data_IF_811194804698
#
_entry.id   IF_811194804698
#
_cell.length_a   1.000
_cell.length_b   1.000
_cell.length_c   1.000
_cell.angle_alpha   90.00
_cell.angle_beta   90.00
_cell.angle_gamma   90.00
#
_symmetry.space_group_name_H-M   'P 1'
#
loop_
_entity.id
_entity.type
_entity.pdbx_description
1 polymer ?
#
# COMPACT_ATOMS: atom_id res chain seq x y z
N UNK A 1 -25.84 -0.81 -5.10
CA UNK A 1 -24.71 -1.46 -6.09
C UNK A 1 -23.83 -2.13 -5.34
N UNK A 2 -23.07 -3.42 -5.68
CA UNK A 2 -22.07 -3.27 -4.70
C UNK A 2 -21.17 -2.45 -4.85
N UNK A 3 -19.78 -2.59 -3.39
CA UNK A 3 -18.98 -1.16 -3.87
C UNK A 3 -17.85 -1.77 -4.57
N UNK A 4 -17.38 -0.43 -5.49
CA UNK A 4 -16.26 -0.53 -6.11
C UNK A 4 -14.85 -1.45 -5.67
N UNK A 5 -14.62 -2.28 -5.99
CA UNK A 5 -13.38 -3.09 -5.18
C UNK A 5 -12.41 -2.59 -5.77
N UNK A 6 -11.37 -1.74 -5.41
CA UNK A 6 -9.95 -1.25 -5.32
C UNK A 6 -8.76 -1.91 -5.76
N UNK A 7 -8.45 -1.50 -6.83
CA UNK A 7 -7.32 -2.07 -7.38
C UNK A 7 -6.25 -1.81 -7.14
N UNK A 8 -4.88 -2.39 -6.10
CA UNK A 8 -3.36 -1.62 -5.86
C UNK A 8 -2.62 -2.53 -6.58
N UNK A 9 -1.57 -1.98 -7.65
CA UNK A 9 -0.82 -2.44 -8.30
C UNK A 9 0.79 -2.87 -7.56
N UNK A 10 0.68 -3.68 -6.36
CA UNK A 10 2.33 -4.19 -5.53
C UNK A 10 3.54 -4.00 -6.51
N UNK A 11 3.97 -2.89 -6.20
CA UNK A 11 5.53 -2.71 -6.61
C UNK A 11 5.19 -2.16 -8.01
N UNK A 12 4.22 -1.65 -8.31
CA UNK A 12 3.82 -0.99 -9.65
C UNK A 12 2.96 -2.33 -10.78
N UNK A 13 3.76 -3.35 -11.13
CA UNK A 13 2.86 -4.13 -11.71
C UNK A 13 4.16 -5.50 -11.73
N UNK A 14 4.32 -5.92 -11.00
CA UNK A 14 5.21 -6.58 -10.67
C UNK A 14 5.58 -8.25 -11.67
N UNK A 15 4.02 -8.98 -12.03
CA UNK A 15 4.05 -9.44 -12.95
C UNK A 15 4.56 -9.43 -14.44
N UNK A 16 4.28 -8.24 -14.35
CA UNK A 16 4.43 -7.57 -15.98
C UNK A 16 6.04 -7.00 -16.77
N UNK A 17 6.84 -6.20 -15.24
CA UNK A 17 7.75 -5.47 -15.37
C UNK A 17 8.28 -5.44 -14.15
N UNK A 18 9.80 -5.08 -14.51
CA UNK A 18 10.86 -5.07 -13.40
C UNK A 18 10.03 -4.03 -11.52
N UNK A 19 9.79 -4.93 -10.89
CA UNK A 19 9.41 -4.22 -9.82
C UNK A 19 9.71 -2.70 -8.78
N UNK A 20 8.84 -2.34 -8.39
CA UNK A 20 9.73 -0.74 -8.24
C UNK A 20 10.47 0.15 -9.20
N UNK A 21 9.84 -0.04 -9.90
CA UNK A 21 10.58 0.94 -11.65
C UNK A 21 9.54 1.97 -12.01
N UNK A 22 9.87 3.16 -12.43
CA UNK A 22 8.92 3.83 -12.88
C UNK A 22 8.09 3.44 -14.00
N UNK A 23 8.56 2.27 -14.67
CA UNK A 23 7.98 1.89 -15.88
C UNK A 23 7.01 1.29 -15.66
N UNK A 24 6.66 0.24 -14.67
CA UNK A 24 5.91 -0.41 -13.37
C UNK A 24 4.75 0.07 -13.25
N UNK A 25 4.95 1.28 -12.46
CA UNK A 25 4.18 2.39 -12.02
C UNK A 25 3.37 3.23 -12.93
N UNK A 26 3.66 3.07 -13.90
CA UNK A 26 3.43 3.62 -14.90
C UNK A 26 2.27 2.99 -16.32
N UNK A 27 2.82 1.48 -16.49
CA UNK A 27 1.79 0.76 -16.69
C UNK A 27 1.09 0.26 -15.78
N UNK A 28 0.90 0.32 -14.25
CA UNK A 28 -0.16 0.43 -13.45
C UNK A 28 -1.45 1.46 -13.76
N UNK A 29 -0.90 2.56 -13.50
CA UNK A 29 -1.59 3.77 -13.63
C UNK A 29 -2.32 3.51 -15.32
N UNK A 30 -1.51 3.25 -16.47
CA UNK A 30 -2.42 2.99 -17.23
C UNK A 30 -3.28 1.98 -17.60
N UNK A 31 -3.13 1.04 -16.60
CA UNK A 31 -3.83 -0.18 -16.76
C UNK A 31 -5.44 0.11 -15.60
N UNK A 32 -5.34 1.79 -15.24
CA UNK A 32 -6.43 2.14 -14.59
C UNK A 32 -6.18 1.17 -13.06
N UNK A 33 -5.24 1.12 -12.37
CA UNK A 33 -4.87 1.27 -10.55
C UNK A 33 -5.66 1.94 -9.94
N UNK A 34 -6.41 1.57 -9.20
CA UNK A 34 -6.43 2.88 -8.20
C UNK A 34 -5.46 3.50 -7.18
N UNK A 35 -4.83 2.47 -7.07
CA UNK A 35 -2.99 2.61 -6.22
C UNK A 35 -2.04 1.79 -7.02
N UNK A 36 -0.90 2.57 -6.65
CA UNK A 36 0.30 1.64 -6.95
C UNK A 36 1.50 1.88 -5.42
N UNK A 37 1.16 1.01 -5.59
CA UNK A 37 2.22 0.64 -4.03
C UNK A 37 3.74 0.42 -4.12
N UNK A 38 4.36 1.06 -3.13
CA UNK A 38 6.19 0.51 -3.79
C UNK A 38 6.31 0.32 -2.06
N UNK A 39 8.16 -0.13 -2.47
CA UNK A 39 8.96 -0.18 -0.79
C UNK A 39 9.45 0.98 -0.49
N UNK A 40 10.30 1.81 0.24
CA UNK A 40 10.64 2.70 0.97
C UNK A 40 11.72 2.37 1.63
N UNK A 41 12.87 3.14 1.19
CA UNK A 41 14.33 2.65 2.05
C UNK A 41 14.35 4.09 2.20
N UNK A 42 15.44 4.35 2.74
CA UNK A 42 16.39 5.63 3.83
C UNK A 42 17.49 4.99 3.34
N UNK A 43 18.37 5.64 2.09
CA UNK A 43 20.01 5.42 1.97
C UNK A 43 20.86 6.01 3.50
N UNK A 44 22.02 5.42 3.43
CA UNK A 44 22.90 6.02 4.25
C UNK A 44 23.40 7.06 4.00
N UNK A 45 23.50 8.18 2.82
CA UNK A 45 23.04 9.49 2.28
C UNK A 45 22.02 10.36 2.47
N UNK A 46 21.03 9.50 3.20
CA UNK A 46 19.87 10.65 3.25
C UNK A 46 18.71 10.42 2.30
N UNK A 47 19.15 9.98 1.61
CA UNK A 47 17.80 10.08 -0.10
C UNK A 47 16.60 8.97 0.68
N UNK A 48 15.46 9.51 -0.14
CA UNK A 48 14.51 8.23 0.40
C UNK A 48 14.31 8.00 -1.08
N UNK A 49 14.41 6.15 -1.56
CA UNK A 49 14.22 5.61 -2.79
C UNK A 49 13.20 4.60 -2.53
N UNK A 50 13.21 3.84 -3.90
CA UNK A 50 12.02 2.73 -4.33
C UNK A 50 12.94 1.31 -4.30
N UNK A 51 13.17 0.66 -3.60
CA UNK A 51 13.52 -0.56 -3.27
C UNK A 51 12.86 -1.52 -2.06
N UNK A 52 12.84 -2.66 -2.57
CA UNK A 52 12.32 -4.21 -1.94
C UNK A 52 13.62 -4.35 -0.78
N UNK A 53 14.78 -4.10 -1.69
CA UNK A 53 15.76 -4.61 -0.46
C UNK A 53 16.73 -3.47 0.33
N UNK A 54 17.51 -3.41 1.28
CA UNK A 54 17.97 -2.24 1.75
C UNK A 54 19.50 -1.69 0.68
N UNK A 55 19.03 -0.25 0.69
CA UNK A 55 20.02 0.09 -0.11
C UNK A 55 20.87 1.29 0.56
N UNK A 56 22.38 0.97 0.63
CA UNK A 56 23.34 1.96 1.36
C UNK A 56 23.61 3.26 0.97
N UNK A 57 23.44 3.00 -0.70
CA UNK A 57 23.47 4.96 -1.23
C UNK A 57 22.73 4.75 -2.11
N UNK A 58 22.68 5.62 -2.43
CA UNK A 58 20.97 5.75 -3.94
C UNK A 58 22.13 5.66 -4.99
N UNK A 59 21.40 4.33 -5.73
CA UNK A 59 21.57 4.15 -7.06
C UNK A 59 20.93 4.31 -8.30
N UNK A 60 20.78 3.43 -9.15
CA UNK A 60 19.31 3.63 -10.11
C UNK A 60 18.41 3.53 -9.54
N UNK A 61 17.73 3.04 -8.63
CA UNK A 61 16.84 3.10 -8.03
C UNK A 61 15.70 4.76 -7.73
N UNK A 62 14.50 4.42 -8.19
CA UNK A 62 13.99 5.54 -8.62
C UNK A 62 14.13 6.37 -7.28
N UNK A 63 13.98 7.36 -7.23
CA UNK A 63 14.03 7.99 -6.06
C UNK A 63 12.22 8.67 -5.52
N UNK A 64 11.62 8.92 -4.30
CA UNK A 64 10.45 9.07 -4.14
C UNK A 64 9.82 10.42 -5.38
N UNK A 65 10.70 11.44 -5.30
CA UNK A 65 10.61 12.70 -6.15
C UNK A 65 10.06 12.38 -7.56
N UNK A 66 11.23 10.95 -8.32
CA UNK A 66 11.07 10.77 -9.50
C UNK A 66 8.86 10.19 -9.72
N UNK A 67 8.82 9.23 -8.56
CA UNK A 67 7.58 8.73 -8.60
C UNK A 67 6.57 9.90 -8.46
N UNK A 68 6.89 10.79 -7.48
CA UNK A 68 5.62 11.65 -7.43
C UNK A 68 5.15 12.44 -8.50
N UNK A 69 6.11 12.15 -9.37
CA UNK A 69 6.20 13.11 -10.83
C UNK A 69 4.88 12.93 -11.34
N UNK A 70 4.92 11.23 -11.27
CA UNK A 70 3.48 10.27 -11.57
C UNK A 70 2.36 10.45 -11.37
N UNK A 71 2.04 12.06 -10.47
CA UNK A 71 1.15 12.35 -9.96
C UNK A 71 0.24 13.23 -11.14
N UNK A 72 0.34 13.98 -12.30
CA UNK A 72 0.23 14.15 -13.49
C UNK A 72 0.11 13.71 -14.53
N UNK A 73 0.05 12.12 -14.17
CA UNK A 73 -1.06 11.22 -15.14
C UNK A 73 -2.34 10.94 -14.92
N UNK A 74 -2.93 11.15 -13.63
CA UNK A 74 -4.19 11.20 -13.55
C UNK A 74 -4.47 11.25 -11.46
N UNK A 75 -5.16 10.65 -11.17
CA UNK A 75 -6.05 10.46 -9.47
C UNK A 75 -5.68 9.25 -9.68
N UNK A 76 -5.09 8.65 -8.36
CA UNK A 76 -4.69 7.45 -7.75
C UNK A 76 -3.64 7.75 -6.61
N UNK A 77 -4.25 6.39 -5.70
CA UNK A 77 -3.27 6.98 -4.48
C UNK A 77 -2.05 6.07 -4.68
N UNK A 78 -0.89 6.87 -3.99
CA UNK A 78 0.59 6.28 -3.28
C UNK A 78 0.56 5.06 -2.06
N UNK A 79 0.51 4.01 -2.29
CA UNK A 79 0.88 3.25 -1.11
C UNK A 79 2.11 3.18 -0.78
N UNK A 80 2.57 3.74 0.34
CA UNK A 80 3.59 3.68 0.35
C UNK A 80 4.25 2.92 1.76
N UNK A 81 4.84 1.94 1.59
CA UNK A 81 5.30 0.97 2.22
C UNK A 81 7.29 1.77 3.34
N UNK A 82 6.45 1.89 4.30
CA UNK A 82 8.05 2.13 5.18
C UNK A 82 8.43 1.03 5.41
N UNK A 83 9.85 0.46 5.25
CA UNK A 83 10.12 -0.58 5.30
C UNK A 83 11.39 -0.26 6.50
N UNK A 84 11.16 -0.60 7.79
CA UNK A 84 12.09 -0.70 9.18
C UNK A 84 13.21 -1.31 8.65
N UNK A 85 14.52 -1.24 8.49
CA UNK A 85 15.61 -1.54 8.10
C UNK A 85 17.09 -1.48 9.25
N UNK A 86 16.70 -0.41 10.22
CA UNK A 86 17.93 -0.18 10.48
C UNK A 86 17.21 0.23 12.24
N UNK A 87 18.47 -0.61 13.46
CA UNK A 87 17.47 0.06 14.46
C UNK A 87 17.46 1.39 14.81
N UNK A 88 18.27 2.50 13.78
CA UNK A 88 18.48 3.73 13.74
C UNK A 88 17.63 4.78 13.61
N UNK A 89 16.42 5.51 14.81
CA UNK A 89 15.75 6.07 14.11
C UNK A 89 14.62 6.49 13.30
N UNK A 90 13.27 5.75 13.58
CA UNK A 90 12.68 5.73 12.79
C UNK A 90 11.77 6.88 12.27
N UNK A 91 11.72 7.84 13.32
CA UNK A 91 11.82 9.07 13.37
C UNK A 91 12.22 10.37 12.19
N UNK A 92 13.61 9.91 11.72
CA UNK A 92 14.72 10.65 10.74
C UNK A 92 13.72 10.02 9.52
N UNK A 93 13.24 8.46 8.75
CA UNK A 93 12.63 8.08 8.05
C UNK A 93 11.30 8.72 7.44
N UNK A 94 10.65 9.08 8.55
CA UNK A 94 9.34 9.57 8.57
C UNK A 94 9.04 10.73 8.43
N UNK A 95 9.82 11.35 9.04
CA UNK A 95 10.40 12.84 8.68
C UNK A 95 11.09 13.50 7.02
N UNK A 96 11.80 12.58 6.71
CA UNK A 96 12.45 12.68 5.16
C UNK A 96 11.01 12.60 4.36
N UNK A 97 10.20 11.04 4.19
CA UNK A 97 8.89 10.82 3.97
C UNK A 97 7.81 12.21 3.87
N UNK A 98 7.63 12.74 4.97
CA UNK A 98 6.38 13.49 5.25
C UNK A 98 7.06 14.66 4.76
N UNK A 99 8.39 15.19 4.73
CA UNK A 99 8.85 16.41 4.07
C UNK A 99 8.58 16.19 2.73
N UNK A 100 9.11 15.34 1.76
CA UNK A 100 8.52 14.86 0.21
C UNK A 100 7.18 14.73 0.00
N UNK A 101 6.51 14.23 1.07
CA UNK A 101 4.65 14.53 0.90
C UNK A 101 3.96 15.64 0.99
N UNK A 102 4.77 16.39 1.72
CA UNK A 102 4.76 17.98 1.90
C UNK A 102 4.87 18.92 0.97
N UNK A 103 6.00 18.95 0.53
CA UNK A 103 6.84 19.52 -0.69
C UNK A 103 6.15 18.91 -1.74
N UNK A 104 5.55 18.01 -2.41
CA UNK A 104 4.63 17.50 -3.32
C UNK A 104 3.02 17.99 -3.29
N UNK A 105 2.16 18.30 -2.26
CA UNK A 105 0.79 18.58 -1.40
C UNK A 105 0.33 17.17 -1.89
N UNK A 106 1.17 15.81 -2.03
CA UNK A 106 0.21 14.82 -2.07
C UNK A 106 -0.21 14.16 -0.32
N UNK A 107 -0.38 15.05 0.36
CA UNK A 107 -1.17 14.56 1.72
C UNK A 107 -2.38 13.59 1.23
N UNK A 108 -3.32 14.30 0.31
CA UNK A 108 -5.40 13.43 -0.04
C UNK A 108 -4.59 12.30 -0.56
N UNK A 109 -3.44 12.01 -1.49
CA UNK A 109 -3.07 10.99 -1.99
C UNK A 109 -2.64 10.13 -2.11
N UNK A 110 -1.76 9.90 -0.70
CA UNK A 110 -1.27 9.17 -0.14
C UNK A 110 -1.72 8.01 1.08
N UNK A 111 -1.43 6.61 1.18
CA UNK A 111 -1.30 6.24 2.78
C UNK A 111 -0.22 5.62 2.45
N UNK A 112 0.13 5.10 3.95
CA UNK A 112 1.57 4.94 4.61
C UNK A 112 0.93 3.34 5.28
N UNK A 113 1.89 2.71 4.71
CA UNK A 113 2.03 0.99 4.99
C UNK A 113 3.09 0.72 5.33
N UNK A 114 3.09 0.08 7.45
CA UNK A 114 4.30 -0.65 7.81
C UNK A 114 3.89 -1.83 8.36
N UNK A 115 4.47 -2.60 9.00
CA UNK A 115 4.52 -3.58 9.59
C UNK A 115 5.13 -3.39 10.61
N UNK A 116 5.93 -2.04 10.69
CA UNK A 116 6.08 -1.69 11.92
C UNK A 116 5.17 -0.66 12.59
N UNK A 117 4.26 -0.88 13.76
CA UNK A 117 3.31 -0.03 14.25
C UNK A 117 3.93 1.02 14.57
N UNK A 118 5.75 1.13 15.32
CA UNK A 118 6.06 2.59 15.63
C UNK A 118 6.01 3.96 14.40
N UNK A 119 6.47 3.13 13.14
CA UNK A 119 6.34 4.37 11.94
C UNK A 119 5.23 4.76 11.37
N UNK A 120 4.13 3.99 11.92
CA UNK A 120 2.54 4.42 12.21
C UNK A 120 2.45 5.33 13.06
N UNK A 121 2.11 4.99 14.63
CA UNK A 121 2.54 6.05 15.46
C UNK A 121 3.40 7.15 15.22
N UNK A 122 4.59 7.15 14.80
CA UNK A 122 5.36 8.33 14.68
C UNK A 122 4.48 9.17 13.52
N UNK A 123 4.08 8.23 12.07
CA UNK A 123 3.41 9.36 11.42
C UNK A 123 2.20 9.87 12.09
N UNK A 124 1.25 9.12 12.49
CA UNK A 124 -0.28 9.71 12.86
C UNK A 124 0.49 11.13 13.90
N UNK A 125 1.30 10.71 14.51
CA UNK A 125 2.09 12.26 15.87
C UNK A 125 1.74 13.55 14.73
N UNK A 126 2.84 13.22 13.79
CA UNK A 126 3.01 14.46 12.83
C UNK A 126 2.44 15.35 11.78
N UNK A 127 1.68 13.79 11.16
CA UNK A 127 0.86 14.22 10.31
C UNK A 127 -0.92 12.99 10.84
N UNK A 128 -1.42 13.84 11.42
CA UNK A 128 -2.67 13.07 11.86
C UNK A 128 -3.91 12.77 10.40
N UNK A 129 -3.63 13.78 9.11
CA UNK A 129 -4.52 13.94 8.32
C UNK A 129 -4.31 12.91 7.00
N UNK A 130 -2.88 12.00 7.25
CA UNK A 130 -2.37 11.08 5.99
C UNK A 130 -3.32 9.75 6.60
N UNK A 131 -3.38 8.74 5.89
CA UNK A 131 -4.46 7.50 6.10
C UNK A 131 -3.16 6.79 6.15
N UNK A 132 -3.21 5.74 7.61
CA UNK A 132 -2.53 4.48 7.55
C UNK A 132 -3.09 3.33 7.54
N UNK A 133 -2.27 2.40 6.95
CA UNK A 133 -2.38 1.15 6.44
C UNK A 133 -1.46 0.45 7.45
N UNK A 134 -2.16 -0.72 7.96
CA UNK A 134 -1.24 -1.94 9.29
C UNK A 134 -1.16 -2.78 8.11
N UNK A 135 -0.14 -3.32 7.96
CA UNK A 135 0.09 -4.65 7.32
C UNK A 135 0.33 -5.80 8.14
N UNK A 136 -0.53 -6.76 8.49
CA UNK A 136 0.10 -8.04 8.87
C UNK A 136 -0.07 -9.30 7.99
N UNK A 137 0.91 -10.21 8.55
CA UNK A 137 1.66 -11.91 8.33
C UNK A 137 0.69 -12.69 8.79
N UNK A 138 1.25 -12.40 10.26
CA UNK A 138 0.56 -13.79 11.14
C UNK A 138 -0.34 -13.12 12.00
N UNK A 139 -0.89 -14.58 12.52
CA UNK A 139 -1.43 -14.57 13.35
C UNK A 139 -3.08 -14.79 13.26
N UNK A 140 -3.65 -14.94 14.36
CA UNK A 140 -5.35 -15.34 14.96
C UNK A 140 -6.11 -13.89 14.75
N UNK A 141 -5.44 -12.57 15.43
CA UNK A 141 -6.03 -10.98 15.88
C UNK A 141 -6.88 -11.11 14.96
N UNK A 142 -7.74 -10.30 15.42
CA UNK A 142 -9.17 -9.52 14.87
C UNK A 142 -8.37 -8.58 14.08
N UNK A 143 -9.19 -8.01 13.13
CA UNK A 143 -8.04 -6.80 12.17
C UNK A 143 -8.34 -5.82 13.16
N UNK A 144 -9.79 -4.99 13.78
CA UNK A 144 -9.76 -4.20 14.14
C UNK A 144 -8.83 -4.22 15.65
N UNK A 145 -8.16 -5.19 16.33
CA UNK A 145 -7.08 -4.73 17.57
C UNK A 145 -6.07 -4.70 16.31
N UNK A 146 -5.85 -4.99 15.57
CA UNK A 146 -4.46 -4.88 14.80
C UNK A 146 -4.59 -3.36 14.07
N UNK A 147 -5.46 -2.48 13.82
CA UNK A 147 -5.84 -1.41 13.52
C UNK A 147 -5.34 -0.50 14.96
N UNK A 148 -6.24 -0.73 15.58
CA UNK A 148 -5.71 -0.08 17.25
C UNK A 148 -4.33 -0.03 17.77
N UNK A 149 -3.83 -0.93 17.43
CA UNK A 149 -2.31 -1.09 18.26
C UNK A 149 -1.61 0.06 16.57
N UNK A 150 -1.84 -0.50 15.58
CA UNK A 150 -1.20 0.37 14.61
C UNK A 150 -1.97 1.87 14.69
N UNK A 151 -1.80 2.50 15.65
CA UNK A 151 -2.03 4.27 15.92
C UNK A 151 -3.35 4.26 15.15
N UNK A 152 -4.59 3.47 15.57
CA UNK A 152 -6.34 3.70 14.71
C UNK A 152 -5.79 4.06 13.17
N UNK A 153 -4.61 2.69 12.50
CA UNK A 153 -4.89 3.15 11.14
C UNK A 153 -6.48 2.88 10.28
N UNK A 154 -6.87 3.22 9.38
CA UNK A 154 -7.98 3.73 9.09
C UNK A 154 -8.01 2.23 8.14
N UNK A 155 -7.19 1.36 7.49
CA UNK A 155 -7.03 0.42 6.71
C UNK A 155 -6.27 -0.61 7.34
N UNK A 156 -6.88 -2.28 7.07
CA UNK A 156 -5.41 -3.15 7.37
C UNK A 156 -5.23 -4.04 6.44
N UNK A 157 -3.93 -4.20 6.39
CA UNK A 157 -3.67 -4.98 4.58
C UNK A 157 -3.40 -6.42 5.29
N UNK A 158 -4.07 -7.66 5.12
CA UNK A 158 -3.53 -9.00 5.77
C UNK A 158 -2.84 -9.35 4.78
N UNK A 159 -1.94 -10.38 5.23
CA UNK A 159 -1.78 -11.44 3.82
C UNK A 159 -2.71 -12.51 3.57
N UNK A 160 -3.18 -12.06 2.56
CA UNK A 160 -4.34 -12.81 2.26
C UNK A 160 -5.09 -14.33 2.49
N UNK A 161 -4.21 -15.44 2.69
CA UNK A 161 -4.81 -16.37 3.58
C UNK A 161 -5.30 -16.21 4.98
N UNK A 162 -5.23 -15.24 5.08
CA UNK A 162 -5.28 -14.46 7.23
C UNK A 162 -7.28 -14.28 6.92
N UNK A 163 -7.47 -13.78 5.44
CA UNK A 163 -8.90 -13.46 5.47
C UNK A 163 -9.99 -14.40 5.91
N UNK A 164 -10.71 -13.57 6.52
CA UNK A 164 -12.46 -14.68 6.17
C UNK A 164 -13.33 -13.57 6.30
N UNK A 165 -14.55 -14.43 5.85
CA UNK A 165 -15.93 -12.73 5.95
C UNK A 165 -15.61 -12.75 7.15
N UNK A 166 -15.80 -13.53 8.45
CA UNK A 166 -16.35 -12.97 9.51
C UNK A 166 -15.49 -11.72 10.10
N UNK A 167 -14.31 -12.36 9.79
CA UNK A 167 -12.75 -10.95 9.89
C UNK A 167 -12.80 -9.46 9.29
N UNK A 168 -13.31 -9.55 8.07
CA UNK A 168 -13.72 -8.69 7.04
C UNK A 168 -15.15 -7.89 7.65
N UNK A 169 -16.32 -8.65 8.14
CA UNK A 169 -17.44 -8.00 8.66
C UNK A 169 -17.10 -7.31 9.95
N UNK A 170 -16.11 -8.04 11.13
CA UNK A 170 -15.91 -7.37 12.19
C UNK A 170 -14.84 -6.17 11.70
N UNK A 171 -14.20 -6.02 10.97
CA UNK A 171 -13.19 -4.77 10.66
C UNK A 171 -14.17 -3.87 9.98
N UNK A 172 -15.35 -4.07 9.04
CA UNK A 172 -16.49 -2.97 8.74
C UNK A 172 -17.28 -2.75 9.91
N UNK A 173 -17.82 -2.87 10.60
CA UNK A 173 -18.24 -2.56 11.83
C UNK A 173 -17.41 -1.97 12.63
N UNK A 174 -16.22 -2.14 12.82
CA UNK A 174 -15.46 -0.85 13.64
C UNK A 174 -15.08 0.49 12.16
N UNK A 175 -15.64 0.35 10.92
CA UNK A 175 -15.81 1.44 9.98
C UNK A 175 -14.11 1.23 9.44
N UNK A 176 -13.13 -0.19 9.59
CA UNK A 176 -12.01 -0.28 8.86
C UNK A 176 -12.02 -0.81 7.14
N UNK A 177 -11.13 -0.23 6.29
CA UNK A 177 -11.36 -1.20 4.85
C UNK A 177 -9.89 -2.29 5.52
N UNK A 178 -10.48 -3.16 4.78
CA UNK A 178 -9.45 -4.82 4.53
C UNK A 178 -9.06 -4.65 2.77
N UNK A 179 -7.82 -4.62 2.84
CA UNK A 179 -7.04 -4.80 1.34
C UNK A 179 -6.03 -5.57 1.91
N UNK A 180 -6.08 -6.84 1.47
CA UNK A 180 -5.24 -8.02 1.50
C UNK A 180 -4.67 -8.26 0.09
N UNK A 181 -3.01 -8.54 0.97
CA UNK A 181 -1.84 -8.84 -0.14
C UNK A 181 -1.36 -10.42 -0.18
N UNK A 182 -0.36 -10.79 -1.12
CA UNK A 182 -0.40 -10.01 -2.42
C UNK A 182 -1.22 -11.33 -3.16
N UNK A 183 -2.33 -10.87 -3.98
CA UNK A 183 -3.37 -12.12 -4.53
C UNK A 183 -3.30 -12.02 -5.91
N UNK A 184 -2.87 -13.36 -6.56
CA UNK A 184 -2.46 -13.48 -7.93
C UNK A 184 -3.13 -13.93 -8.76
N UNK A 185 -3.88 -15.31 -8.37
CA UNK A 185 -4.92 -16.01 -9.17
C UNK A 185 -6.40 -16.00 -9.15
N UNK A 186 -6.77 -15.90 -10.21
CA UNK A 186 -8.30 -16.17 -10.41
C UNK A 186 -9.58 -16.36 -9.23
N UNK A 187 -9.08 -17.60 -9.18
CA UNK A 187 -9.64 -18.41 -7.77
C UNK A 187 -9.59 -17.57 -6.22
N UNK A 188 -8.46 -16.85 -6.38
CA UNK A 188 -8.10 -15.96 -4.60
C UNK A 188 -9.03 -14.71 -4.82
N UNK A 189 -8.51 -14.16 -5.82
CA UNK A 189 -9.73 -13.15 -6.23
C UNK A 189 -11.10 -13.22 -5.93
N UNK A 190 -11.55 -14.26 -6.67
CA UNK A 190 -12.86 -14.80 -6.33
C UNK A 190 -13.06 -15.31 -4.74
N UNK A 191 -12.31 -15.94 -3.54
CA UNK A 191 -12.22 -16.15 -2.50
C UNK A 191 -12.32 -14.53 -1.45
N UNK A 192 -11.46 -13.20 -2.28
CA UNK A 192 -11.48 -12.00 -1.34
C UNK A 192 -12.91 -11.30 -1.71
N UNK A 193 -13.11 -11.30 -2.75
CA UNK A 193 -14.47 -11.11 -3.26
C UNK A 193 -16.14 -11.32 -2.75
N UNK A 194 -15.69 -13.11 -2.03
CA UNK A 194 -16.44 -13.44 -1.79
C UNK A 194 -16.83 -12.91 0.06
N UNK A 195 -15.22 -12.73 0.53
CA UNK A 195 -14.99 -12.13 1.67
C UNK A 195 -15.34 -10.95 1.70
N UNK A 196 -15.45 -10.16 0.82
CA UNK A 196 -16.32 -8.83 1.21
C UNK A 196 -15.34 -7.43 1.70
N UNK A 197 -14.04 -7.76 0.89
CA UNK A 197 -12.91 -6.88 1.48
C UNK A 197 -13.17 -5.98 -0.03
N UNK A 198 -12.26 -4.68 0.30
CA UNK A 198 -12.58 -3.07 -0.13
C UNK A 198 -11.71 -2.93 -1.32
N UNK A 199 -10.73 -3.82 -1.04
CA UNK A 199 -9.59 -3.88 -2.66
C UNK A 199 -8.48 -5.09 -2.26
N UNK A 200 -7.89 -5.11 -3.44
CA UNK A 200 -6.68 -6.13 -3.71
C UNK A 200 -5.25 -5.78 -4.07
N UNK A 201 -4.33 -5.69 -3.16
CA UNK A 201 -3.12 -5.95 -4.04
C UNK A 201 -2.56 -7.38 -4.67
N UNK A 202 -2.24 -6.94 -5.98
CA UNK A 202 -1.57 -7.89 -6.83
C UNK A 202 -0.57 -7.25 -7.75
N UNK A 203 -0.08 -8.30 -7.79
CA UNK A 203 1.15 -8.36 -9.09
C UNK A 203 0.78 -8.00 -10.48
N UNK A 204 0.06 -8.26 -10.78
CA UNK A 204 -0.96 -8.07 -12.05
C UNK A 204 -2.23 -6.90 -12.45
N UNK A 205 -2.37 -5.57 -12.15
CA UNK A 205 -3.15 -4.92 -11.26
C UNK A 205 -4.08 -4.98 -13.28
N UNK A 206 -3.62 -5.15 -14.35
CA UNK A 206 -4.14 -5.32 -15.59
C UNK A 206 -5.46 -6.82 -15.88
N UNK A 207 -4.70 -7.75 -15.23
CA UNK A 207 -5.20 -9.08 -15.12
C UNK A 207 -6.64 -9.00 -14.14
N UNK A 208 -6.57 -8.64 -13.29
CA UNK A 208 -7.16 -8.15 -12.03
C UNK A 208 -8.79 -7.69 -12.22
N UNK A 209 -8.07 -5.91 -12.68
CA UNK A 209 -8.79 -5.14 -13.22
C UNK A 209 -10.15 -5.87 -14.35
N UNK A 210 -9.63 -6.68 -15.44
CA UNK A 210 -10.23 -7.10 -16.80
C UNK A 210 -11.19 -8.63 -15.79
N UNK A 211 -10.78 -9.11 -14.70
CA UNK A 211 -11.59 -10.17 -14.02
C UNK A 211 -12.77 -9.18 -13.07
N UNK A 212 -12.67 -8.50 -12.48
CA UNK A 212 -13.51 -7.94 -11.90
C UNK A 212 -14.80 -7.11 -13.31
N UNK A 213 -14.50 -6.17 -13.99
CA UNK A 213 -15.01 -5.90 -14.59
C UNK A 213 -16.14 -6.82 -16.07
N UNK A 214 -15.21 -8.57 -15.97
CA UNK A 214 -16.47 -9.45 -16.39
C UNK A 214 -17.41 -9.97 -15.69
N UNK A 215 -17.37 -9.47 -13.80
CA UNK A 215 -18.20 -9.86 -13.15
C UNK A 215 -18.98 -8.15 -12.80
N UNK A 216 -18.66 -7.08 -13.63
CA UNK A 216 -19.16 -6.40 -12.91
C UNK A 216 -19.56 -5.21 -11.96
N UNK A 217 -18.11 -5.34 -11.36
CA UNK A 217 -17.75 -5.12 -9.98
C UNK A 217 -16.61 -4.12 -10.05
N UNK A 218 -16.13 -3.61 -11.96
CA UNK A 218 -15.65 -2.19 -11.94
C UNK A 218 -16.38 -1.36 -13.16
#
# INVERSE_FOLDING_TARGET
MPARILVHGHRGARARLAENTLEAFQYAINCGADAIEMDLVLTGDGQVVVSHDPVLEAGPEPRLDDVFLLARMGSFVYDLEIKWHSPEQPDTFVEFVLGKIREWRLEARVSIFSFDFRVLGIMRKFAPEIRLTALTETGARAFNEVAKEAANAETVAPEFHLVTRQKVEAAHAAALQVVPWTVNAPRDWDAMLAAGVDGIITDDPAALIAHLEARGLR
#
